data_IF_569456590114
#
_entry.id   IF_569456590114
#
_cell.length_a   1.000
_cell.length_b   1.000
_cell.length_c   1.000
_cell.angle_alpha   90.00
_cell.angle_beta   90.00
_cell.angle_gamma   90.00
#
_symmetry.space_group_name_H-M   'P 1'
#
loop_
_entity.id
_entity.type
_entity.pdbx_description
1 polymer ?
#
# COMPACT_ATOMS: atom_id res chain seq x y z
N UNK A 1 -1.34 20.02 18.45
CA UNK A 1 -0.62 19.02 18.02
C UNK A 1 -1.73 17.67 18.04
N UNK A 2 -1.37 17.13 16.85
CA UNK A 2 -2.65 16.05 16.77
C UNK A 2 -2.46 14.78 17.24
N UNK A 3 -3.32 13.72 17.78
CA UNK A 3 -3.21 12.93 18.77
C UNK A 3 -2.41 11.96 17.41
N UNK A 4 -1.21 11.49 17.09
CA UNK A 4 -1.15 10.34 15.89
C UNK A 4 -1.59 9.08 16.74
N UNK A 5 -2.84 8.54 16.54
CA UNK A 5 -3.52 7.49 16.75
C UNK A 5 -2.84 6.43 16.09
N UNK A 6 -1.89 5.73 17.24
CA UNK A 6 -2.05 4.10 17.24
C UNK A 6 -2.75 3.09 16.42
N UNK A 7 -2.02 2.82 15.12
CA UNK A 7 -3.32 1.73 14.18
C UNK A 7 -2.78 1.24 13.65
N UNK A 8 -3.16 -0.28 13.88
CA UNK A 8 -2.94 -1.45 13.49
C UNK A 8 -3.28 -1.62 12.05
N UNK A 9 -2.57 -2.39 10.92
CA UNK A 9 -2.67 -2.34 9.67
C UNK A 9 -2.78 -3.88 8.76
N UNK A 10 -3.61 -3.75 8.01
CA UNK A 10 -3.37 -5.23 7.04
C UNK A 10 -3.27 -4.88 5.80
N UNK A 11 -2.27 -5.15 4.85
CA UNK A 11 -2.34 -5.03 3.17
C UNK A 11 -2.86 -5.79 2.76
N UNK A 12 -3.55 -6.10 1.74
CA UNK A 12 -4.15 -6.83 1.11
C UNK A 12 -3.78 -6.65 -0.56
N UNK A 13 -3.36 -7.45 -1.66
CA UNK A 13 -2.90 -7.28 -2.96
C UNK A 13 -5.08 -7.31 -3.46
N UNK A 14 -5.49 -8.42 -3.56
CA UNK A 14 -7.13 -8.75 -4.10
C UNK A 14 -8.30 -8.89 -3.53
N UNK A 15 -8.06 -9.11 -1.89
CA UNK A 15 -9.35 -9.67 -1.17
C UNK A 15 -10.06 -8.55 -0.79
N UNK A 16 -11.60 -8.76 -0.69
CA UNK A 16 -12.09 -7.48 0.29
C UNK A 16 -12.18 -8.30 1.43
N UNK A 17 -11.67 -8.74 2.71
CA UNK A 17 -11.53 -8.81 4.01
C UNK A 17 -12.15 -7.46 4.80
N UNK A 18 -12.99 -8.09 5.69
CA UNK A 18 -13.49 -7.36 6.89
C UNK A 18 -12.50 -6.74 7.69
N UNK A 19 -12.36 -5.56 7.90
CA UNK A 19 -10.99 -5.27 8.80
C UNK A 19 -11.69 -4.65 10.79
N UNK A 20 -10.95 -5.19 11.53
CA UNK A 20 -11.12 -4.91 12.75
C UNK A 20 -11.08 -3.65 13.14
N UNK A 21 -11.87 -3.68 13.82
CA UNK A 21 -12.15 -2.03 14.22
C UNK A 21 -11.04 -1.51 14.99
N UNK A 22 -10.96 0.19 14.64
CA UNK A 22 -9.35 0.39 14.58
C UNK A 22 -8.70 0.11 13.75
N UNK A 23 -9.04 -0.65 13.12
CA UNK A 23 -7.72 -1.18 12.09
C UNK A 23 -7.56 -0.16 10.31
N UNK A 24 -6.35 -0.34 10.14
CA UNK A 24 -6.25 0.83 8.78
C UNK A 24 -6.23 -0.65 7.77
N UNK A 25 -6.83 -0.70 6.36
CA UNK A 25 -6.18 -1.65 5.55
C UNK A 25 -5.53 -0.57 4.54
N UNK A 26 -4.64 -0.94 4.09
CA UNK A 26 -3.86 -1.07 3.08
C UNK A 26 -3.90 -1.72 1.54
N UNK A 27 -4.70 -1.86 0.68
CA UNK A 27 -4.99 -2.39 -0.55
C UNK A 27 -3.59 -1.73 -1.79
N UNK A 28 -2.65 -2.45 -2.50
CA UNK A 28 -1.92 -2.36 -3.32
C UNK A 28 -1.93 -3.19 -4.51
N UNK A 29 -1.49 -2.59 -5.53
CA UNK A 29 -1.61 -3.13 -6.39
C UNK A 29 0.08 -2.34 -7.69
N UNK A 30 0.73 -3.76 -8.31
CA UNK A 30 1.54 -3.51 -9.51
C UNK A 30 1.19 -3.80 -10.75
N UNK A 31 1.64 -2.63 -11.93
CA UNK A 31 1.35 -3.18 -12.92
C UNK A 31 3.13 -2.81 -13.68
N UNK A 32 3.36 -4.19 -14.42
CA UNK A 32 4.27 -4.07 -15.10
C UNK A 32 3.78 -4.39 -16.61
N UNK A 33 4.92 -3.54 -17.37
CA UNK A 33 4.41 -3.95 -19.11
C UNK A 33 5.78 -4.75 -19.56
N UNK A 34 5.32 -5.74 -20.22
CA UNK A 34 6.20 -6.65 -20.58
C UNK A 34 7.46 -5.45 -21.83
N UNK A 35 8.68 -5.71 -21.74
CA UNK A 35 9.94 -4.83 -22.30
C UNK A 35 10.23 -3.66 -21.98
N UNK A 36 9.58 -2.85 -20.50
CA UNK A 36 9.77 -1.69 -19.81
C UNK A 36 10.82 -2.19 -17.94
N UNK A 37 11.51 -1.40 -18.02
CA UNK A 37 12.43 -1.69 -16.82
C UNK A 37 11.63 -0.87 -15.68
N UNK A 38 10.33 -0.13 -16.33
CA UNK A 38 9.51 -0.02 -14.83
C UNK A 38 8.23 -0.60 -14.35
N UNK A 39 7.79 -0.45 -13.27
CA UNK A 39 6.61 -0.80 -12.93
C UNK A 39 6.04 0.72 -12.38
N UNK A 40 4.97 0.35 -12.63
CA UNK A 40 3.48 1.56 -11.87
C UNK A 40 3.46 0.49 -10.34
N UNK A 41 2.97 1.70 -9.60
CA UNK A 41 2.37 0.97 -8.23
C UNK A 41 1.76 2.16 -7.95
N UNK A 42 0.42 1.14 -7.55
CA UNK A 42 -0.64 1.99 -6.40
C UNK A 42 -1.51 1.75 -5.37
N UNK A 43 -1.31 2.12 -4.06
CA UNK A 43 -1.71 2.14 -3.29
C UNK A 43 -3.00 2.84 -2.56
N UNK A 44 -3.97 2.58 -1.69
CA UNK A 44 -5.04 2.85 -1.01
C UNK A 44 -4.97 2.60 0.33
N UNK A 45 -5.29 3.37 1.20
CA UNK A 45 -5.20 3.45 2.40
C UNK A 45 -6.92 3.51 3.01
N UNK A 46 -7.60 2.85 3.72
CA UNK A 46 -8.89 2.72 4.24
C UNK A 46 -9.04 2.53 5.79
N UNK A 47 -9.92 3.19 6.24
CA UNK A 47 -10.72 2.78 7.52
C UNK A 47 -11.57 1.33 7.70
N UNK A 48 -11.90 0.83 9.17
CA UNK A 48 -12.56 -0.51 9.18
C UNK A 48 -13.96 -0.13 8.33
N UNK A 49 -14.36 1.06 8.40
CA UNK A 49 -15.37 1.27 7.69
C UNK A 49 -15.43 1.64 6.17
N UNK A 50 -14.26 0.84 5.90
CA UNK A 50 -13.69 1.23 4.10
C UNK A 50 -13.76 2.73 3.82
N UNK A 51 -14.02 3.92 4.51
CA UNK A 51 -13.62 5.13 4.45
C UNK A 51 -12.35 5.50 3.76
N UNK A 52 -12.24 6.41 2.93
CA UNK A 52 -10.72 6.33 2.15
C UNK A 52 -9.51 7.62 3.25
N UNK A 53 -8.87 6.96 3.30
CA UNK A 53 -7.52 8.20 4.60
C UNK A 53 -6.98 8.55 2.77
N UNK A 54 -5.88 7.86 2.57
CA UNK A 54 -4.74 8.19 1.55
C UNK A 54 -4.57 7.33 0.57
N UNK A 55 -4.18 7.88 -0.64
CA UNK A 55 -3.68 6.76 -1.75
C UNK A 55 -2.93 7.97 -2.25
N UNK A 56 -2.04 7.25 -2.79
CA UNK A 56 -1.31 7.53 -4.26
C UNK A 56 -0.62 6.82 -5.57
N UNK A 57 0.73 6.67 -5.90
CA UNK A 57 1.17 5.83 -6.44
C UNK A 57 2.70 6.27 -7.25
N UNK A 58 3.06 5.43 -7.81
CA UNK A 58 5.00 5.98 -7.72
C UNK A 58 5.28 4.82 -8.96
N UNK A 59 6.12 5.23 -9.64
CA UNK A 59 6.69 4.27 -10.71
C UNK A 59 8.47 4.09 -9.89
N UNK A 60 8.23 2.44 -9.87
CA UNK A 60 9.81 2.14 -9.54
C UNK A 60 10.73 1.47 -11.11
N UNK A 61 11.77 1.88 -10.67
CA UNK A 61 12.70 1.11 -11.73
C UNK A 61 13.34 0.02 -11.73
N UNK A 62 14.09 -0.53 -12.84
CA UNK A 62 14.89 -2.03 -12.28
C UNK A 62 14.23 -3.12 -11.94
N UNK A 63 12.51 -3.37 -12.27
CA UNK A 63 12.05 -4.56 -12.03
C UNK A 63 12.95 -5.58 -12.85
N UNK A 64 12.62 -6.44 -12.63
CA UNK A 64 13.19 -8.07 -13.99
C UNK A 64 12.32 -8.89 -13.91
N UNK A 65 11.11 -8.81 -12.99
CA UNK A 65 10.08 -10.02 -12.86
C UNK A 65 8.68 -9.48 -12.62
N UNK A 66 7.65 -10.13 -12.71
CA UNK A 66 6.10 -9.47 -12.47
C UNK A 66 6.17 -9.85 -10.87
N UNK A 67 6.82 -10.99 -10.21
CA UNK A 67 7.23 -10.97 -8.62
C UNK A 67 7.73 -10.12 -7.97
N UNK A 68 8.93 -9.85 -8.90
CA UNK A 68 9.80 -8.65 -8.17
C UNK A 68 9.01 -7.47 -8.09
N UNK A 69 7.92 -7.27 -8.97
CA UNK A 69 7.11 -6.04 -9.34
C UNK A 69 6.27 -5.96 -8.26
N UNK A 70 5.28 -6.59 -7.83
CA UNK A 70 4.71 -6.94 -6.48
C UNK A 70 5.14 -7.42 -5.11
N UNK A 71 6.73 -7.28 -4.88
CA UNK A 71 7.19 -7.18 -3.87
C UNK A 71 7.88 -5.98 -3.63
N UNK A 72 8.37 -5.30 -4.29
CA UNK A 72 9.11 -3.86 -4.86
C UNK A 72 7.56 -2.80 -3.97
N UNK A 73 6.53 -3.20 -4.74
CA UNK A 73 4.87 -2.52 -5.02
C UNK A 73 4.72 -2.38 -3.48
N UNK A 74 4.58 -3.88 -2.62
CA UNK A 74 4.46 -3.96 -1.38
C UNK A 74 5.33 -3.03 -0.45
N UNK A 75 6.40 -3.19 -0.59
CA UNK A 75 7.63 -2.70 0.04
C UNK A 75 7.43 -1.00 0.33
N UNK A 76 7.24 -0.47 -1.06
CA UNK A 76 6.59 0.92 -1.60
C UNK A 76 5.45 1.52 -0.82
N UNK A 77 4.31 0.69 -0.45
CA UNK A 77 3.24 0.78 0.36
C UNK A 77 3.41 1.00 1.69
N UNK A 78 4.41 -0.30 2.13
CA UNK A 78 4.87 -0.27 3.39
C UNK A 78 5.77 1.60 4.18
N UNK A 79 6.36 1.86 2.66
CA UNK A 79 7.82 3.18 3.38
C UNK A 79 6.76 4.49 3.41
N UNK A 80 5.37 4.09 2.33
CA UNK A 80 4.32 5.10 2.60
C UNK A 80 3.61 5.25 3.93
N UNK A 81 3.23 4.29 4.33
CA UNK A 81 2.86 3.80 5.75
C UNK A 81 3.67 4.80 6.78
N UNK A 82 4.85 4.30 6.74
CA UNK A 82 5.82 4.49 7.45
C UNK A 82 5.61 5.65 7.75
N UNK A 83 6.34 6.71 6.55
CA UNK A 83 6.71 7.61 6.51
C UNK A 83 5.20 8.87 7.08
N UNK A 84 4.14 8.22 6.75
CA UNK A 84 2.84 9.40 7.16
C UNK A 84 2.66 8.92 8.58
N UNK A 85 3.29 8.37 9.28
CA UNK A 85 3.45 7.83 10.69
C UNK A 85 2.43 7.27 11.51
N UNK A 86 1.90 6.16 10.65
CA UNK A 86 0.78 5.26 10.57
C UNK A 86 1.53 3.95 11.41
N UNK A 87 2.19 4.49 12.66
CA UNK A 87 3.00 3.37 13.34
C UNK A 87 2.59 3.02 14.40
N UNK A 88 2.78 1.54 14.47
CA UNK A 88 2.14 0.95 16.31
C UNK A 88 2.87 2.23 17.08
#
# INVERSE_FOLDING_TARGET
MQNKFTRNFIFIQKLKLLTPENWLKCNFDSSDRKGNTTVGVGWIIRDHNGKHITSGNAALRQVRSPLQAEAMGFLQALQVIWIKGFRR
#
